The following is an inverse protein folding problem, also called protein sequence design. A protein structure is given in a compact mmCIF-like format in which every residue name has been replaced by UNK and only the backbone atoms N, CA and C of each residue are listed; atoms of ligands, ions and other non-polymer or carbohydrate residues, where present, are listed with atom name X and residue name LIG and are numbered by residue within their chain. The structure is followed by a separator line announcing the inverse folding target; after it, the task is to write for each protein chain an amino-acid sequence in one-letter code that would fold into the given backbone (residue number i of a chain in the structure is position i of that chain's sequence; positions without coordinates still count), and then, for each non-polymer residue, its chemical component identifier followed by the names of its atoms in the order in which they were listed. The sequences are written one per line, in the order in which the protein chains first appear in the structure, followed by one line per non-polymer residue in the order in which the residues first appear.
data_IF_513619521209
#
_entry.id   IF_513619521209
#
_cell.length_a   1.000
_cell.length_b   1.000
_cell.length_c   1.000
_cell.angle_alpha   90.00
_cell.angle_beta   90.00
_cell.angle_gamma   90.00
#
_symmetry.space_group_name_H-M   'P 1'
#
loop_
_entity.id
_entity.type
_entity.pdbx_description
1 polymer ?
#
# COMPACT_ATOMS: atom_id res chain seq x y z
N UNK A 1 -53.72 -1.45 -60.55
CA UNK A 1 -54.65 -2.40 -59.24
C UNK A 1 -52.94 -1.78 -58.64
N UNK A 2 -53.41 -1.66 -57.20
CA UNK A 2 -52.61 -2.44 -56.19
C UNK A 2 -50.78 -2.61 -56.18
N UNK A 3 -49.66 -1.76 -55.34
CA UNK A 3 -50.11 -1.55 -54.01
C UNK A 3 -48.92 -0.39 -53.14
N UNK A 4 -49.42 0.65 -52.34
CA UNK A 4 -48.93 1.20 -51.61
C UNK A 4 -48.01 0.22 -50.74
N UNK A 5 -47.31 0.64 -50.46
CA UNK A 5 -46.44 0.08 -49.44
C UNK A 5 -44.98 1.11 -49.03
N UNK A 6 -45.74 2.41 -48.71
CA UNK A 6 -44.63 3.03 -47.02
C UNK A 6 -44.04 2.46 -46.03
N UNK A 7 -43.27 2.20 -46.34
CA UNK A 7 -41.90 2.16 -45.14
C UNK A 7 -41.42 3.07 -44.69
N UNK A 8 -42.22 3.10 -42.90
CA UNK A 8 -41.80 4.43 -42.12
C UNK A 8 -40.54 4.07 -41.47
N UNK A 9 -39.32 4.12 -42.41
CA UNK A 9 -38.03 4.06 -41.17
C UNK A 9 -38.08 5.24 -40.42
N UNK A 10 -38.12 4.74 -38.74
CA UNK A 10 -38.06 5.17 -37.78
C UNK A 10 -36.38 5.46 -37.51
N UNK A 11 -36.01 6.82 -37.63
CA UNK A 11 -34.33 7.20 -37.11
C UNK A 11 -33.97 6.40 -35.81
N UNK A 12 -33.48 5.44 -35.36
CA UNK A 12 -33.08 5.03 -34.58
C UNK A 12 -31.90 5.75 -33.71
N UNK A 13 -31.98 7.15 -33.20
CA UNK A 13 -31.46 7.60 -32.67
C UNK A 13 -30.35 6.93 -31.62
N UNK A 14 -29.34 7.33 -31.69
CA UNK A 14 -27.96 6.77 -31.35
C UNK A 14 -27.67 7.81 -30.18
N UNK A 15 -28.51 7.78 -29.05
CA UNK A 15 -27.86 8.09 -28.21
C UNK A 15 -26.60 8.35 -27.93
N UNK A 16 -25.48 9.52 -28.16
CA UNK A 16 -23.71 8.47 -27.57
C UNK A 16 -24.34 8.75 -25.93
N UNK A 17 -24.10 7.45 -25.23
CA UNK A 17 -23.38 7.00 -24.25
C UNK A 17 -22.63 7.64 -24.09
N UNK A 18 -22.39 9.61 -23.42
CA UNK A 18 -21.18 9.54 -22.25
C UNK A 18 -20.50 8.72 -21.36
N UNK A 19 -19.71 7.76 -21.43
CA UNK A 19 -19.70 7.51 -20.34
C UNK A 19 -18.60 8.44 -19.75
N UNK A 20 -19.14 9.41 -18.70
CA UNK A 20 -18.44 9.99 -17.52
C UNK A 20 -17.29 9.16 -17.23
N UNK A 21 -16.26 9.48 -17.50
CA UNK A 21 -14.68 8.78 -17.26
C UNK A 21 -14.93 9.17 -15.59
N UNK A 22 -15.04 8.79 -14.71
CA UNK A 22 -14.71 8.59 -13.15
C UNK A 22 -13.40 8.97 -13.30
N UNK A 23 -12.62 10.12 -12.95
CA UNK A 23 -11.80 10.37 -12.41
C UNK A 23 -11.57 9.67 -10.68
N UNK A 24 -10.79 8.73 -10.94
CA UNK A 24 -10.27 7.63 -9.78
C UNK A 24 -9.16 8.84 -9.08
N UNK A 25 -10.04 8.97 -7.70
CA UNK A 25 -9.51 9.96 -6.82
C UNK A 25 -8.24 10.16 -6.47
N UNK A 26 -7.23 10.57 -6.48
CA UNK A 26 -5.73 10.59 -6.14
C UNK A 26 -5.54 9.42 -5.03
N UNK A 27 -4.62 8.25 -5.41
CA UNK A 27 -4.29 7.35 -4.81
C UNK A 27 -2.88 7.48 -4.35
N UNK A 28 -2.78 7.60 -2.74
CA UNK A 28 -1.72 7.82 -2.48
C UNK A 28 -1.15 6.40 -1.75
N UNK A 29 -0.02 5.77 -1.74
CA UNK A 29 0.14 4.94 -1.07
C UNK A 29 1.73 4.93 -0.64
N UNK A 30 1.51 4.39 0.76
CA UNK A 30 2.86 4.88 1.67
C UNK A 30 3.44 3.47 2.04
N UNK A 31 4.18 3.77 1.69
CA UNK A 31 5.50 2.15 1.90
C UNK A 31 6.14 2.67 3.10
N UNK A 32 6.07 1.62 3.96
CA UNK A 32 7.25 1.54 5.12
C UNK A 32 8.00 -0.23 4.86
N UNK A 33 8.65 -0.05 5.94
CA UNK A 33 9.20 -1.62 5.74
C UNK A 33 9.06 -1.90 7.34
N UNK A 34 9.49 -3.05 7.95
CA UNK A 34 8.60 -3.36 9.02
C UNK A 34 10.03 -3.24 10.28
N UNK A 35 9.52 -2.37 11.27
CA UNK A 35 10.70 -1.90 11.88
C UNK A 35 11.97 -2.79 12.77
N UNK A 36 12.30 -2.14 13.58
CA UNK A 36 13.69 -3.08 13.77
C UNK A 36 13.67 -4.47 14.24
N UNK A 37 14.39 -5.38 13.69
CA UNK A 37 14.55 -6.79 14.33
C UNK A 37 15.90 -7.23 15.08
N UNK A 38 15.94 -8.22 15.75
CA UNK A 38 16.99 -8.46 16.42
C UNK A 38 17.99 -9.35 15.48
N UNK A 39 19.12 -9.47 15.45
CA UNK A 39 20.35 -10.62 14.81
C UNK A 39 19.47 -12.01 14.10
N UNK A 40 18.57 -12.53 15.05
CA UNK A 40 18.48 -13.68 15.24
C UNK A 40 16.43 -13.82 15.34
N UNK A 41 15.73 -14.41 15.05
CA UNK A 41 14.18 -14.52 15.68
C UNK A 41 13.39 -13.80 14.44
N UNK A 42 12.08 -13.86 15.09
CA UNK A 42 11.07 -13.67 13.68
C UNK A 42 10.08 -12.71 14.20
N UNK A 43 10.20 -12.01 15.61
CA UNK A 43 9.86 -10.59 15.93
C UNK A 43 10.19 -9.32 15.91
N UNK A 44 9.79 -8.27 16.21
CA UNK A 44 10.26 -7.05 16.30
C UNK A 44 11.72 -7.20 18.11
N UNK A 45 12.54 -6.01 17.28
CA UNK A 45 12.95 -6.08 18.75
C UNK A 45 12.65 -4.95 19.80
N UNK A 46 13.34 -4.26 20.96
CA UNK A 46 12.68 -3.64 21.64
C UNK A 46 12.92 -2.24 21.06
N UNK A 47 13.39 -2.16 20.35
CA UNK A 47 13.72 -0.98 19.43
C UNK A 47 12.74 -1.07 18.01
N UNK A 48 12.76 -2.11 17.57
CA UNK A 48 11.55 -1.95 16.48
C UNK A 48 10.17 -1.76 17.01
N UNK A 49 9.38 -2.65 18.31
CA UNK A 49 8.31 -2.38 18.85
C UNK A 49 8.10 -0.98 19.40
N UNK A 50 9.51 -0.42 19.99
CA UNK A 50 9.17 1.19 20.25
C UNK A 50 9.11 2.18 19.00
N UNK A 51 9.68 1.59 17.69
CA UNK A 51 9.11 2.51 16.70
C UNK A 51 7.79 2.65 16.62
N UNK A 52 7.48 1.18 16.43
CA UNK A 52 6.26 0.77 15.88
C UNK A 52 5.00 1.83 16.80
N UNK A 53 5.10 2.05 17.94
CA UNK A 53 4.07 2.58 18.76
C UNK A 53 4.29 4.04 18.08
N UNK A 54 5.05 4.44 18.38
CA UNK A 54 5.37 6.17 17.46
C UNK A 54 4.96 6.43 16.16
N UNK A 55 4.66 5.31 15.22
CA UNK A 55 4.04 5.50 14.09
C UNK A 55 3.02 6.26 13.78
N UNK A 56 1.51 5.80 15.03
CA UNK A 56 0.50 6.28 14.67
C UNK A 56 0.51 7.31 14.69
N UNK A 57 1.40 8.41 14.78
CA UNK A 57 1.72 9.86 15.62
C UNK A 57 2.59 10.25 14.43
N UNK A 58 3.18 9.63 13.99
CA UNK A 58 4.09 10.43 12.70
C UNK A 58 3.17 10.35 11.35
N UNK A 59 2.88 9.03 10.47
CA UNK A 59 2.15 8.62 9.64
C UNK A 59 0.85 9.64 9.64
N UNK A 60 0.17 9.50 10.61
CA UNK A 60 -1.08 10.42 10.46
C UNK A 60 -0.99 11.48 10.48
N UNK A 61 -0.20 12.55 11.48
CA UNK A 61 0.39 13.70 11.02
C UNK A 61 0.79 14.03 9.77
N UNK A 62 1.68 13.03 8.80
CA UNK A 62 1.74 13.77 7.57
C UNK A 62 0.96 13.28 6.72
N UNK A 63 0.15 12.09 6.53
CA UNK A 63 -0.58 11.43 5.62
C UNK A 63 -2.35 11.13 5.78
N UNK A 64 -2.36 11.87 7.14
CA UNK A 64 -3.84 11.19 7.91
C UNK A 64 -3.97 9.76 7.74
N UNK A 65 -5.12 9.63 8.38
CA UNK A 65 -5.90 8.03 8.84
C UNK A 65 -5.71 7.33 7.48
N UNK A 66 -5.03 6.29 7.33
CA UNK A 66 -5.03 5.91 6.05
C UNK A 66 -6.47 4.95 5.96
N UNK A 67 -6.90 4.88 4.39
CA UNK A 67 -8.00 4.55 3.93
C UNK A 67 -7.86 3.11 4.33
N UNK A 68 -6.49 2.34 4.39
CA UNK A 68 -6.34 1.03 4.37
C UNK A 68 -5.42 0.72 4.68
N UNK A 69 -5.00 -0.65 5.38
CA UNK A 69 -3.73 -1.05 5.49
C UNK A 69 -3.15 -2.66 5.42
N UNK A 70 -1.98 -2.64 4.33
CA UNK A 70 -1.45 -4.24 3.85
C UNK A 70 -0.54 -4.15 4.82
N UNK A 71 -0.54 -5.85 4.83
CA UNK A 71 0.70 -6.48 5.87
C UNK A 71 0.76 -8.15 4.34
N UNK A 72 1.47 -8.79 4.50
CA UNK A 72 1.81 -9.70 4.05
C UNK A 72 1.01 -11.10 4.57
N UNK A 73 0.75 -11.82 4.27
CA UNK A 73 0.00 -13.25 4.83
C UNK A 73 0.81 -13.80 5.60
N UNK A 74 0.46 -13.48 7.15
CA UNK A 74 1.42 -14.71 8.21
C UNK A 74 0.72 -16.36 8.01
N UNK A 75 1.91 -16.71 7.76
CA UNK A 75 1.58 -18.21 7.38
C UNK A 75 2.26 -18.98 9.02
N UNK A 76 1.48 -20.18 9.05
CA UNK A 76 1.76 -21.00 10.52
C UNK A 76 2.88 -21.94 9.95
N UNK A 77 4.22 -21.68 9.85
CA UNK A 77 5.06 -22.40 9.85
C UNK A 77 6.34 -22.44 10.82
N UNK A 78 7.73 -22.87 10.61
CA UNK A 78 8.89 -23.45 11.85
C UNK A 78 9.53 -21.42 11.57
N UNK A 79 8.98 -20.74 10.62
CA UNK A 79 9.42 -18.90 10.99
C UNK A 79 8.20 -18.05 10.83
N UNK A 80 7.80 -16.99 11.30
CA UNK A 80 6.80 -16.42 11.27
C UNK A 80 7.49 -14.63 10.71
N UNK A 81 8.67 -14.58 10.02
CA UNK A 81 9.18 -13.20 9.53
C UNK A 81 7.98 -12.00 9.45
N UNK A 82 6.74 -12.50 8.87
CA UNK A 82 5.78 -11.87 7.92
C UNK A 82 5.29 -11.00 9.50
N UNK A 83 5.32 -11.42 10.34
CA UNK A 83 4.77 -11.36 11.98
C UNK A 83 4.96 -9.83 12.14
N UNK A 84 6.47 -9.82 11.89
CA UNK A 84 6.91 -7.93 12.26
C UNK A 84 6.54 -6.97 11.09
N UNK A 85 6.09 -7.22 10.07
CA UNK A 85 5.32 -6.55 9.44
C UNK A 85 3.46 -6.14 9.67
N UNK A 86 3.20 -7.33 10.58
CA UNK A 86 1.75 -7.18 11.67
C UNK A 86 2.05 -6.19 12.75
N UNK A 87 3.33 -6.42 13.27
CA UNK A 87 3.77 -6.13 14.82
C UNK A 87 4.04 -4.60 14.73
N UNK A 88 4.25 -4.27 13.30
CA UNK A 88 5.01 -2.77 13.23
C UNK A 88 3.69 -1.71 12.59
N UNK A 89 2.58 -2.75 12.08
CA UNK A 89 1.29 -1.78 11.69
C UNK A 89 0.30 -1.66 12.66
N UNK A 90 0.31 -2.93 13.96
CA UNK A 90 -0.52 -3.09 14.77
C UNK A 90 -1.20 -1.64 15.75
N UNK A 91 0.35 -1.08 16.06
CA UNK A 91 -0.20 0.08 16.65
C UNK A 91 -1.47 0.96 16.06
N UNK A 92 -0.74 1.35 15.17
CA UNK A 92 -1.48 2.43 13.70
C UNK A 92 -3.36 1.54 13.57
N UNK A 93 -3.26 0.52 13.11
CA UNK A 93 -4.35 -0.38 13.30
C UNK A 93 -5.43 -0.13 14.80
N UNK A 94 -5.13 -0.82 15.80
CA UNK A 94 -5.31 -0.31 17.11
C UNK A 94 -5.54 1.19 17.45
N UNK A 95 -5.00 1.67 17.30
CA UNK A 95 -5.39 3.19 17.09
C UNK A 95 -6.55 3.94 16.34
N UNK A 96 -6.84 3.89 15.18
CA UNK A 96 -7.91 3.83 14.32
C UNK A 96 -8.80 3.12 14.05
N UNK A 97 -8.93 1.97 15.11
CA UNK A 97 -9.65 0.96 14.19
C UNK A 97 -9.82 0.20 12.86
N UNK A 98 -8.72 0.38 12.43
CA UNK A 98 -8.64 -0.12 11.24
C UNK A 98 -8.60 -1.72 10.74
N UNK A 99 -8.99 -2.20 9.91
CA UNK A 99 -9.00 -3.11 9.04
C UNK A 99 -7.59 -3.29 8.65
N UNK A 100 -6.76 -4.52 9.08
CA UNK A 100 -5.62 -5.07 7.97
C UNK A 100 -5.66 -5.80 7.16
N UNK A 101 -5.04 -6.08 5.71
CA UNK A 101 -5.24 -6.57 4.91
C UNK A 101 -3.87 -7.62 4.98
N UNK A 102 -4.35 -9.05 5.41
CA UNK A 102 -3.24 -9.59 4.95
C UNK A 102 -3.28 -10.75 4.02
N UNK A 103 -4.06 -10.74 2.96
CA UNK A 103 -4.25 -11.62 1.79
C UNK A 103 -3.12 -12.03 0.38
N UNK A 104 -2.40 -10.90 0.96
CA UNK A 104 -1.26 -11.12 -0.43
C UNK A 104 0.28 -11.82 0.38
N UNK A 105 0.68 -12.91 -0.25
CA UNK A 105 1.94 -13.22 0.25
C UNK A 105 2.98 -12.75 -0.43
N UNK A 106 4.19 -12.43 0.73
CA UNK A 106 5.36 -11.10 0.36
C UNK A 106 6.08 -11.13 -0.69
N UNK A 107 5.49 -12.84 -1.58
CA UNK A 107 6.85 -12.41 -2.83
C UNK A 107 5.55 -11.58 -3.83
N UNK A 108 3.99 -12.28 -3.65
CA UNK A 108 2.84 -11.58 -4.54
C UNK A 108 2.87 -10.17 -4.83
N UNK A 109 4.39 -9.85 -5.17
CA UNK A 109 3.92 -8.08 -5.58
C UNK A 109 2.97 -7.89 -6.76
N UNK A 110 3.11 -8.67 -8.27
CA UNK A 110 1.80 -8.28 -9.25
C UNK A 110 0.75 -8.39 -8.55
N UNK A 111 0.27 -9.59 -7.63
CA UNK A 111 -1.04 -8.96 -7.18
C UNK A 111 -1.85 -8.36 -6.05
N UNK A 112 -0.34 -8.08 -5.92
CA UNK A 112 -0.63 -6.58 -4.79
C UNK A 112 -0.77 -5.27 -5.29
N UNK A 113 0.20 -5.09 -6.09
CA UNK A 113 -0.03 -4.19 -7.18
C UNK A 113 -0.99 -4.06 -7.56
N UNK A 114 -1.39 -4.73 -8.27
CA UNK A 114 -2.84 -5.34 -8.85
C UNK A 114 -3.98 -4.26 -8.21
N UNK A 115 -3.85 -4.71 -7.08
CA UNK A 115 -4.84 -4.75 -5.83
C UNK A 115 -5.22 -3.67 -5.49
N UNK A 116 -3.30 -2.61 -5.13
CA UNK A 116 -3.16 -1.61 -4.73
C UNK A 116 -3.91 -0.21 -5.43
N UNK A 117 -3.54 -0.54 -7.01
CA UNK A 117 -4.11 0.53 -8.31
C UNK A 117 -5.76 0.11 -7.98
N UNK A 118 -6.01 -0.57 -7.74
CA UNK A 118 -8.15 -0.47 -7.89
C UNK A 118 -8.36 0.32 -6.25
N UNK A 119 -7.64 0.84 -5.47
CA UNK A 119 -7.66 1.72 -4.61
C UNK A 119 -7.75 3.13 -4.81
N UNK A 120 -8.41 3.99 -3.94
CA UNK A 120 -8.43 5.35 -3.89
C UNK A 120 -7.68 5.21 -2.21
N UNK A 121 -7.29 7.10 -2.17
CA UNK A 121 -7.41 7.59 -1.01
C UNK A 121 -5.75 7.09 -0.54
N UNK A 122 -5.80 7.00 0.95
CA UNK A 122 -4.66 7.01 1.31
C UNK A 122 -4.15 5.25 1.69
N UNK A 123 -3.43 4.85 1.34
CA UNK A 123 -2.92 2.87 1.65
C UNK A 123 -1.64 2.93 2.01
N UNK A 124 -1.81 2.25 3.31
CA UNK A 124 -0.72 2.23 4.14
C UNK A 124 -0.19 0.76 3.90
N UNK A 125 1.03 0.16 3.32
CA UNK A 125 1.77 -0.89 3.23
C UNK A 125 3.06 -0.96 3.80
N UNK A 126 3.02 -2.13 4.70
CA UNK A 126 4.10 -2.47 5.64
C UNK A 126 4.71 -3.55 5.49
N UNK A 127 5.73 -3.79 4.50
CA UNK A 127 6.41 -4.69 4.03
C UNK A 127 7.79 -5.23 4.53
N UNK A 128 8.49 -6.20 3.50
CA UNK A 128 10.09 -6.77 3.84
C UNK A 128 10.55 -5.81 2.70
N UNK A 129 12.05 -5.69 2.81
CA UNK A 129 12.14 -4.59 2.16
C UNK A 129 12.78 -5.09 0.92
N UNK A 130 13.60 -6.22 0.71
CA UNK A 130 13.97 -6.56 -0.48
C UNK A 130 12.82 -7.01 -1.73
N UNK A 131 11.29 -7.09 -0.85
CA UNK A 131 10.56 -7.25 -1.84
C UNK A 131 9.44 -5.65 -2.37
N UNK A 132 10.29 -4.47 -1.47
CA UNK A 132 10.15 -3.05 -2.01
C UNK A 132 10.49 -2.64 -3.52
N UNK A 133 11.93 -2.62 -3.62
CA UNK A 133 11.70 -2.42 -4.67
C UNK A 133 11.01 -2.47 -6.36
N UNK A 134 10.43 -4.06 -5.75
CA UNK A 134 9.89 -5.05 -6.66
C UNK A 134 8.11 -4.91 -7.00
N UNK A 135 7.86 -4.38 -6.17
CA UNK A 135 6.50 -3.80 -5.56
C UNK A 135 6.07 -2.77 -6.26
N UNK A 136 7.54 -2.05 -6.40
CA UNK A 136 7.34 -0.36 -7.22
C UNK A 136 7.36 -0.36 -8.32
N UNK A 137 8.22 -1.30 -9.04
CA UNK A 137 8.31 -1.57 -9.95
C UNK A 137 6.50 -2.07 -10.91
N UNK A 138 6.56 -3.21 -10.28
CA UNK A 138 4.88 -3.41 -10.84
C UNK A 138 3.63 -2.33 -10.77
N UNK A 139 3.97 -1.08 -9.82
CA UNK A 139 3.42 0.14 -9.91
C UNK A 139 3.68 0.99 -10.73
N UNK A 140 4.74 0.23 -11.80
CA UNK A 140 5.04 1.78 -12.83
C UNK A 140 5.84 2.60 -12.81
N UNK A 141 6.22 2.45 -11.44
CA UNK A 141 7.68 2.83 -10.97
C UNK A 141 8.98 3.16 -12.09
N UNK A 142 9.14 3.87 -12.99
CA UNK A 142 10.65 3.57 -13.60
C UNK A 142 11.87 4.01 -13.00
N UNK A 143 11.89 4.20 -11.66
CA UNK A 143 13.09 4.98 -11.46
C UNK A 143 14.12 3.61 -11.54
N UNK A 144 15.54 4.10 -11.69
CA UNK A 144 16.60 2.94 -12.20
C UNK A 144 17.71 2.64 -10.96
N UNK A 145 17.43 3.39 -9.75
CA UNK A 145 18.19 3.06 -8.81
C UNK A 145 17.10 2.83 -7.52
N UNK A 146 16.09 1.72 -7.45
CA UNK A 146 14.54 1.14 -6.34
C UNK A 146 15.93 0.43 -5.53
N UNK A 147 16.26 1.08 -4.30
CA UNK A 147 17.09 0.14 -3.16
C UNK A 147 16.59 0.02 -2.34
N UNK A 148 15.99 -0.51 -1.22
CA UNK A 148 15.98 -0.19 0.39
C UNK A 148 17.04 -1.04 1.07
N UNK A 149 18.64 -0.16 2.00
CA UNK A 149 19.11 -0.77 2.41
C UNK A 149 18.67 -1.33 3.68
N UNK A 150 19.17 -2.71 3.97
CA UNK A 150 18.74 -3.24 5.37
C UNK A 150 19.10 -2.74 6.46
N UNK A 151 19.32 -1.95 6.83
CA UNK A 151 20.06 -1.00 7.92
C UNK A 151 19.17 0.25 7.82
N UNK A 152 17.98 0.29 7.11
CA UNK A 152 17.33 1.80 6.85
C UNK A 152 15.87 1.54 7.52
N UNK A 153 15.36 1.64 8.74
CA UNK A 153 13.93 1.58 8.95
C UNK A 153 13.45 2.87 9.06
N UNK A 154 13.65 3.81 8.87
CA UNK A 154 13.70 5.59 9.07
C UNK A 154 12.61 5.82 7.45
N UNK A 155 13.44 5.60 6.12
CA UNK A 155 12.98 5.19 5.02
C UNK A 155 10.96 5.80 4.89
N UNK A 156 10.57 6.21 3.76
CA UNK A 156 8.98 6.41 3.86
C UNK A 156 9.21 6.57 2.52
N UNK A 157 8.84 5.39 1.42
CA UNK A 157 8.54 6.10 -0.15
C UNK A 157 6.83 6.06 0.01
N UNK A 158 6.84 7.30 -0.95
CA UNK A 158 5.63 7.47 -1.01
C UNK A 158 4.97 7.36 -2.79
N UNK A 159 4.27 6.88 -3.08
CA UNK A 159 3.44 6.21 -4.48
C UNK A 159 2.32 6.67 -4.87
N UNK A 160 2.41 7.99 -5.38
CA UNK A 160 0.89 8.91 -5.96
C UNK A 160 0.58 8.32 -7.19
N UNK A 161 -0.28 7.91 -7.60
CA UNK A 161 -0.74 7.62 -8.58
C UNK A 161 -2.06 8.90 -9.38
N UNK A 162 -1.73 9.58 -10.72
CA UNK A 162 -2.68 10.42 -11.54
C UNK A 162 -2.64 10.27 -12.43
N UNK A 163 -3.77 9.57 -13.06
CA UNK A 163 -4.21 9.30 -14.65
C UNK A 163 -3.86 8.57 -15.44
N UNK A 164 -3.20 7.66 -14.26
CA UNK A 164 -2.35 5.99 -14.63
C UNK A 164 -0.93 5.71 -14.44
N UNK A 165 -0.62 7.22 -14.17
CA UNK A 165 1.10 7.21 -13.77
C UNK A 165 1.50 7.35 -12.83
N UNK A 166 2.46 6.80 -12.36
CA UNK A 166 3.18 6.57 -10.76
C UNK A 166 4.01 7.64 -10.36
N UNK A 167 4.30 8.43 -9.41
CA UNK A 167 5.31 8.97 -9.03
C UNK A 167 5.62 8.68 -7.77
N UNK A 168 7.07 8.31 -7.61
CA UNK A 168 7.78 8.46 -6.17
C UNK A 168 7.86 9.49 -5.85
N UNK A 169 7.71 9.82 -4.16
CA UNK A 169 8.63 10.90 -3.81
C UNK A 169 9.35 9.76 -2.54
N UNK A 170 10.24 10.06 -1.78
CA UNK A 170 10.59 10.01 -0.75
C UNK A 170 10.78 10.49 0.72
N UNK A 171 10.23 10.42 2.16
CA UNK A 171 10.58 11.25 3.24
C UNK A 171 11.00 10.32 3.96
N UNK A 172 11.05 10.21 5.55
CA UNK A 172 11.45 10.21 6.41
C UNK A 172 10.34 9.75 7.78
N UNK A 173 10.57 8.63 8.53
CA UNK A 173 9.93 8.55 10.08
C UNK A 173 10.34 9.77 11.00
N UNK A 174 11.97 9.48 10.91
CA UNK A 174 12.47 10.70 11.92
C UNK A 174 12.41 10.11 13.42
N UNK A 175 11.93 8.94 13.58
CA UNK A 175 11.95 8.17 14.53
C UNK A 175 13.78 7.42 15.06
N UNK A 176 13.88 7.81 16.39
CA UNK A 176 14.70 7.12 17.36
C UNK A 176 14.30 6.06 18.10
N UNK A 177 14.46 5.27 18.02
CA UNK A 177 13.64 3.94 19.02
C UNK A 177 14.70 3.81 20.32
N UNK A 178 14.02 4.39 21.80
CA UNK A 178 14.73 3.59 22.64
C UNK A 178 15.11 2.09 22.90
N UNK A 179 16.25 1.49 22.94
CA UNK A 179 16.63 -0.06 22.39
C UNK A 179 16.16 -1.23 22.98
N UNK A 180 15.68 -0.57 24.45
CA UNK A 180 15.09 -1.33 25.83
C UNK A 180 13.66 -1.72 25.63
N UNK A 181 13.14 -2.59 26.54
CA UNK A 181 11.24 -2.66 26.77
C UNK A 181 11.46 -2.48 27.79
N UNK A 182 10.57 -1.99 28.71
CA UNK A 182 10.23 -1.72 30.28
C UNK A 182 8.79 -2.43 30.64
N UNK A 183 8.74 -3.37 30.25
CA UNK A 183 7.18 -4.37 30.24
C UNK A 183 8.08 -5.91 30.59
#
# INVERSE_FOLDING_TARGET
MKNLLRTLLLPLLWLPFNVLAQSAGDLRIVFIRHAEKPATGDQLSCAGLNRALQLPKVLVAKYGVPNSVYVPTISGGKATKAARMLETAWPLATKHNLAINSKFDVDDKEGLAANLLKKSGTVLVVWEHNALPKIMKALGVHDKQLNWPGSDFDSIWVVTIHNGKAKLATDRENIQPAANCNF
#
